data_IF_522426315690
#
_entry.id   IF_522426315690
#
_cell.length_a   1.000
_cell.length_b   1.000
_cell.length_c   1.000
_cell.angle_alpha   90.00
_cell.angle_beta   90.00
_cell.angle_gamma   90.00
#
_symmetry.space_group_name_H-M   'P 1'
#
loop_
_entity.id
_entity.type
_entity.pdbx_description
1 polymer ?
#
# COMPACT_ATOMS: atom_id res chain seq x y z
N UNK A 1 22.61 5.48 5.67
CA UNK A 1 22.52 6.96 5.25
C UNK A 1 21.83 6.95 4.22
N UNK A 2 22.17 6.37 2.87
CA UNK A 2 22.16 6.38 1.39
C UNK A 2 20.30 5.95 1.45
N UNK A 3 20.46 4.94 2.07
CA UNK A 3 19.23 4.32 1.53
C UNK A 3 17.93 5.14 2.27
N UNK A 4 18.02 5.82 3.24
CA UNK A 4 16.72 6.70 4.03
C UNK A 4 16.34 8.11 2.63
N UNK A 5 17.53 8.91 2.13
CA UNK A 5 17.80 9.25 1.20
C UNK A 5 17.08 9.05 0.22
N UNK A 6 17.35 8.28 -0.34
CA UNK A 6 16.39 7.37 -1.81
C UNK A 6 14.79 7.01 -1.58
N UNK A 7 14.69 6.73 -0.16
CA UNK A 7 13.29 6.62 0.63
C UNK A 7 12.56 7.32 0.36
N UNK A 8 13.28 8.73 0.84
CA UNK A 8 12.52 10.06 0.88
C UNK A 8 12.81 10.96 -0.35
N UNK A 9 13.71 10.48 -1.55
CA UNK A 9 12.99 10.99 -2.92
C UNK A 9 12.00 10.39 -3.63
N UNK A 10 12.26 9.01 -3.54
CA UNK A 10 11.12 8.47 -3.82
C UNK A 10 9.78 8.92 -3.67
N UNK A 11 9.54 9.35 -2.33
CA UNK A 11 8.29 9.68 -1.63
C UNK A 11 7.50 11.28 -2.17
N UNK A 12 9.44 12.18 -2.14
CA UNK A 12 8.57 13.58 -2.20
C UNK A 12 8.60 13.46 -4.51
N UNK A 13 8.79 12.92 -5.22
CA UNK A 13 9.03 12.44 -6.39
C UNK A 13 7.43 12.18 -6.49
N UNK A 14 7.40 11.29 -5.87
CA UNK A 14 5.64 11.02 -6.13
C UNK A 14 4.93 11.50 -5.80
N UNK A 15 4.92 12.23 -4.45
CA UNK A 15 4.54 13.05 -3.86
C UNK A 15 3.87 14.72 -4.78
N UNK A 16 5.34 14.88 -5.61
CA UNK A 16 5.36 16.17 -6.14
C UNK A 16 4.42 16.01 -7.66
N UNK A 17 4.59 14.66 -8.23
CA UNK A 17 3.89 14.23 -9.22
C UNK A 17 2.09 14.01 -9.24
N UNK A 18 1.70 13.52 -7.95
CA UNK A 18 0.07 13.50 -7.57
C UNK A 18 -0.06 15.10 -7.31
N UNK A 19 0.36 15.97 -7.13
CA UNK A 19 0.06 17.33 -6.04
C UNK A 19 -0.31 18.27 -8.40
N UNK A 20 0.88 17.79 -8.41
CA UNK A 20 1.00 18.41 -10.44
C UNK A 20 -0.13 17.46 -11.04
N UNK A 21 -0.44 16.68 -10.66
CA UNK A 21 -1.70 15.97 -11.92
C UNK A 21 -3.03 16.01 -10.38
N UNK A 22 -3.33 17.15 -9.80
CA UNK A 22 -4.17 17.26 -8.70
C UNK A 22 -4.56 16.09 -8.38
N UNK A 23 -4.31 14.94 -7.98
CA UNK A 23 -4.81 13.74 -7.63
C UNK A 23 -4.76 13.68 -5.90
N UNK A 24 -5.20 14.83 -5.32
CA UNK A 24 -5.35 15.01 -3.71
C UNK A 24 -5.30 13.47 -3.10
N UNK A 25 -6.57 12.97 -3.04
CA UNK A 25 -7.17 11.38 -3.15
C UNK A 25 -5.30 10.34 -2.31
N UNK A 26 -4.87 10.27 -4.05
CA UNK A 26 -3.57 9.60 -3.89
C UNK A 26 -2.93 9.91 -3.26
N UNK A 27 -2.58 11.51 -3.03
CA UNK A 27 -1.68 12.18 -2.08
C UNK A 27 -1.92 11.65 -0.44
N UNK A 28 -2.74 11.51 -0.14
CA UNK A 28 -3.74 10.97 0.92
C UNK A 28 -3.52 10.11 1.55
N UNK A 29 -3.79 8.88 0.38
CA UNK A 29 -2.89 7.57 0.40
C UNK A 29 -1.64 6.99 0.63
N UNK A 30 -0.81 7.98 -0.19
CA UNK A 30 0.87 8.51 -0.24
C UNK A 30 1.44 8.33 1.19
N UNK A 31 0.77 9.64 2.03
CA UNK A 31 1.09 10.05 3.13
C UNK A 31 0.67 8.91 4.11
N UNK A 32 -0.49 8.20 4.00
CA UNK A 32 -0.54 7.30 5.14
C UNK A 32 -0.30 5.77 4.96
N UNK A 33 -0.12 5.86 3.87
CA UNK A 33 0.84 4.46 3.53
C UNK A 33 2.56 4.75 4.66
N UNK A 34 2.85 5.97 4.11
CA UNK A 34 4.76 6.41 4.44
C UNK A 34 4.62 7.14 6.02
N UNK A 35 3.17 7.12 6.35
CA UNK A 35 3.23 8.06 7.97
C UNK A 35 3.82 6.26 9.08
N UNK A 36 4.06 5.65 8.85
CA UNK A 36 4.78 4.51 9.66
C UNK A 36 6.33 4.69 9.47
N UNK A 37 6.46 4.93 8.41
CA UNK A 37 7.88 4.94 7.80
C UNK A 37 8.79 5.93 8.65
N UNK A 38 7.99 7.22 8.94
CA UNK A 38 8.41 8.77 9.16
C UNK A 38 8.27 8.32 10.90
N UNK A 39 7.29 8.03 10.99
CA UNK A 39 6.68 8.34 12.72
C UNK A 39 7.88 7.31 13.53
N UNK A 40 8.25 6.02 12.73
CA UNK A 40 9.83 5.26 12.87
C UNK A 40 10.81 6.26 13.44
N UNK A 41 11.06 6.92 12.35
CA UNK A 41 12.07 7.19 11.81
C UNK A 41 12.48 8.42 12.83
N UNK A 42 11.40 9.30 12.95
CA UNK A 42 11.44 10.11 13.76
C UNK A 42 11.45 9.40 15.62
N UNK A 43 10.46 8.49 16.06
CA UNK A 43 10.93 8.53 17.57
C UNK A 43 12.33 7.98 17.29
N UNK A 44 12.92 7.08 16.73
CA UNK A 44 14.26 7.13 17.00
C UNK A 44 15.25 8.23 17.32
N UNK A 45 14.57 9.51 16.37
CA UNK A 45 15.95 10.22 16.39
C UNK A 45 15.33 11.52 17.73
N UNK A 46 13.98 11.06 18.38
CA UNK A 46 14.24 11.78 19.46
C UNK A 46 13.82 11.64 20.64
N UNK A 47 13.18 10.19 20.84
CA UNK A 47 13.54 9.58 22.12
C UNK A 47 14.73 8.55 22.29
N UNK A 48 15.36 8.70 21.26
CA UNK A 48 16.60 7.45 21.21
C UNK A 48 15.92 6.24 21.78
N UNK A 49 14.82 5.32 21.02
CA UNK A 49 14.11 4.38 21.26
C UNK A 49 14.77 3.35 20.74
N UNK A 50 15.02 2.39 21.67
CA UNK A 50 15.51 1.03 20.76
C UNK A 50 14.46 -0.08 20.16
N UNK A 51 13.11 0.50 19.88
CA UNK A 51 12.41 -0.03 20.03
C UNK A 51 11.02 0.71 19.07
N UNK A 52 11.50 0.95 17.80
CA UNK A 52 10.62 1.79 16.53
C UNK A 52 9.11 0.69 16.41
N UNK A 53 9.53 -0.61 16.70
CA UNK A 53 8.36 -1.34 16.04
C UNK A 53 6.92 -1.87 16.64
N UNK A 54 7.15 -1.38 18.30
CA UNK A 54 6.13 -1.38 18.77
C UNK A 54 5.06 -0.19 18.36
N UNK A 55 5.56 1.11 17.83
CA UNK A 55 5.04 2.06 17.59
C UNK A 55 4.45 1.69 15.88
N UNK A 56 5.66 1.40 15.06
CA UNK A 56 5.07 0.80 13.79
C UNK A 56 4.17 -0.13 13.61
N UNK A 57 3.97 -1.35 14.42
CA UNK A 57 2.34 -2.51 14.64
C UNK A 57 1.57 -1.55 14.74
N UNK A 58 1.57 -0.45 15.37
CA UNK A 58 -0.11 -0.01 15.83
C UNK A 58 -0.32 1.35 14.29
N UNK A 59 0.61 1.59 14.09
CA UNK A 59 0.77 2.54 12.71
C UNK A 59 -0.01 1.98 11.39
N UNK A 60 1.55 0.80 11.57
CA UNK A 60 0.40 -0.09 10.25
C UNK A 60 -1.14 -0.46 10.17
N UNK A 61 -1.42 -0.93 11.34
CA UNK A 61 -2.81 -1.36 11.69
C UNK A 61 -3.69 -0.44 11.34
N UNK A 62 -3.33 0.96 11.93
CA UNK A 62 -4.23 1.96 11.42
C UNK A 62 -4.50 2.26 10.43
N UNK A 63 -2.92 2.55 9.61
CA UNK A 63 -3.08 2.83 8.13
C UNK A 63 -3.92 1.48 7.25
N UNK A 64 -3.82 0.67 7.77
CA UNK A 64 -4.37 -0.49 6.97
C UNK A 64 -6.12 -0.33 7.28
N UNK A 65 -6.84 -0.17 8.68
CA UNK A 65 -7.74 0.27 8.86
C UNK A 65 -8.29 1.46 8.29
N UNK A 66 -7.75 2.64 7.99
CA UNK A 66 -7.69 3.57 7.15
C UNK A 66 -8.24 3.19 5.71
N UNK A 67 -7.31 2.54 5.01
CA UNK A 67 -7.43 2.15 3.20
C UNK A 67 -8.42 0.66 3.24
N UNK A 68 -8.57 0.31 4.56
CA UNK A 68 -10.10 -0.75 4.29
C UNK A 68 -11.59 0.32 4.09
N UNK A 69 -11.54 1.33 5.09
CA UNK A 69 -12.42 2.36 4.95
C UNK A 69 -12.15 2.69 3.70
N UNK A 70 -11.51 3.76 3.00
CA UNK A 70 -11.57 4.57 2.16
C UNK A 70 -11.84 2.90 0.87
N UNK A 71 -11.37 1.65 0.92
CA UNK A 71 -11.49 0.76 -0.33
C UNK A 71 -12.76 0.27 -0.43
N UNK A 72 -13.75 0.57 0.58
CA UNK A 72 -15.35 0.40 0.91
C UNK A 72 -15.84 1.45 0.56
N UNK A 73 -16.07 2.82 1.02
CA UNK A 73 -16.02 3.51 0.47
C UNK A 73 -16.23 3.88 -1.37
N UNK A 74 -14.93 3.66 -2.07
CA UNK A 74 -14.37 3.62 -3.14
C UNK A 74 -15.46 2.50 -3.90
N UNK A 75 -15.65 1.67 -3.55
CA UNK A 75 -16.38 0.09 -3.95
C UNK A 75 -17.92 1.01 -3.87
N UNK A 76 -18.47 1.53 -3.05
CA UNK A 76 -19.80 1.48 -2.85
C UNK A 76 -20.08 2.79 -4.05
N UNK A 77 -19.03 3.86 -4.06
CA UNK A 77 -18.84 4.83 -5.24
C UNK A 77 -18.95 4.29 -6.48
N UNK A 78 -18.61 2.41 -6.68
CA UNK A 78 -18.93 2.01 -7.98
C UNK A 78 -16.80 2.09 -8.64
N UNK A 79 -16.37 2.63 -7.57
CA UNK A 79 -14.97 2.65 -8.33
C UNK A 79 -13.89 1.57 -8.05
N UNK A 80 -13.38 1.32 -8.85
CA UNK A 80 -12.08 0.40 -8.32
C UNK A 80 -11.09 0.43 -6.89
N UNK A 81 -11.87 -0.64 -5.86
CA UNK A 81 -10.93 -0.71 -4.88
C UNK A 81 -9.26 -1.43 -4.89
N UNK A 82 -9.14 -2.07 -5.78
CA UNK A 82 -8.01 -2.88 -5.91
C UNK A 82 -6.37 -2.45 -5.08
N UNK A 83 -6.55 -0.98 -5.57
CA UNK A 83 -5.18 -0.78 -5.16
C UNK A 83 -5.24 -0.60 -3.45
N UNK A 84 -6.45 0.36 -3.21
CA UNK A 84 -5.90 0.64 -1.32
C UNK A 84 -6.18 -0.76 -0.66
N UNK A 85 -6.89 -2.32 -1.38
CA UNK A 85 -6.75 -3.29 -0.97
C UNK A 85 -5.00 -3.97 -1.02
N UNK A 86 -4.51 -3.87 -2.05
CA UNK A 86 -3.16 -3.97 -2.17
C UNK A 86 -2.18 -3.55 -1.43
N UNK A 87 -2.68 -2.39 -1.05
CA UNK A 87 -1.86 -1.59 0.04
C UNK A 87 -2.44 -1.46 1.34
N UNK A 88 -2.98 -2.11 2.14
CA UNK A 88 -3.92 -2.66 3.11
C UNK A 88 -3.01 -4.27 3.42
N UNK A 89 -2.87 -4.78 2.32
CA UNK A 89 -2.04 -6.10 2.38
C UNK A 89 -0.86 -5.72 2.82
N UNK A 90 -0.03 -5.04 1.76
CA UNK A 90 1.48 -4.49 2.44
C UNK A 90 1.75 -4.00 4.10
N UNK A 91 0.72 -3.32 4.27
CA UNK A 91 0.68 -2.89 5.49
C UNK A 91 0.53 -3.69 6.94
N UNK A 92 0.13 -5.43 6.08
CA UNK A 92 -0.01 -5.75 6.94
C UNK A 92 0.74 -6.97 7.39
N UNK A 93 1.68 -6.97 6.28
CA UNK A 93 2.94 -7.92 5.60
C UNK A 93 3.96 -6.94 6.57
N UNK A 94 3.80 -5.85 6.39
CA UNK A 94 5.04 -4.81 7.29
C UNK A 94 4.96 -4.76 9.02
N UNK A 95 3.52 -5.10 9.10
CA UNK A 95 2.97 -4.95 10.76
C UNK A 95 3.20 -6.58 11.25
N UNK A 96 3.39 -7.55 9.72
CA UNK A 96 4.05 -9.15 11.04
C UNK A 96 5.81 -8.81 11.21
N UNK A 97 6.41 -8.29 9.56
CA UNK A 97 7.70 -7.96 10.14
C UNK A 97 8.42 -7.46 11.60
N UNK A 98 7.66 -6.33 11.80
CA UNK A 98 7.80 -5.59 12.94
C UNK A 98 7.81 -6.96 14.00
N UNK A 99 6.33 -7.49 14.27
CA UNK A 99 6.19 -8.57 15.03
C UNK A 99 7.97 -9.40 15.25
N UNK A 100 7.55 -9.71 14.12
CA UNK A 100 9.01 -11.05 13.63
C UNK A 100 10.17 -10.27 14.41
N UNK A 101 10.42 -9.23 14.11
CA UNK A 101 11.98 -8.40 14.23
C UNK A 101 11.74 -8.25 16.37
N UNK A 102 11.10 -7.66 16.84
CA UNK A 102 10.05 -7.90 17.99
C UNK A 102 10.76 -9.12 19.10
N UNK A 103 10.63 -10.24 18.22
CA UNK A 103 10.35 -11.84 18.79
C UNK A 103 12.38 -12.15 18.89
N UNK A 104 12.85 -12.17 17.75
CA UNK A 104 13.60 -12.66 16.83
C UNK A 104 14.91 -12.17 16.56
N UNK A 105 14.53 -10.70 16.63
CA UNK A 105 15.88 -9.67 16.14
C UNK A 105 16.30 -9.48 14.85
N UNK A 106 15.85 -9.80 14.12
CA UNK A 106 16.93 -10.91 13.11
C UNK A 106 17.52 -9.83 11.94
N UNK A 107 18.18 -9.83 11.63
CA UNK A 107 19.32 -9.08 10.68
C UNK A 107 18.34 -8.84 9.43
N UNK A 108 18.66 -7.38 8.71
CA UNK A 108 17.71 -7.28 7.25
C UNK A 108 16.39 -6.63 7.44
N UNK A 109 15.97 -6.52 8.64
CA UNK A 109 14.78 -6.29 8.92
C UNK A 109 14.49 -4.29 8.53
N UNK A 110 14.98 -3.94 8.53
CA UNK A 110 14.91 -2.66 7.97
C UNK A 110 15.21 -2.30 6.41
N UNK A 111 15.90 -3.55 5.74
CA UNK A 111 15.93 -3.92 4.15
C UNK A 111 14.81 -4.16 4.04
N UNK A 112 14.04 -5.30 4.29
CA UNK A 112 12.38 -5.59 4.34
C UNK A 112 11.43 -4.58 3.85
N UNK A 113 11.33 -4.00 5.17
CA UNK A 113 10.48 -2.98 6.20
C UNK A 113 10.93 -1.75 4.29
N UNK A 114 11.63 -1.21 4.33
CA UNK A 114 12.20 -0.63 2.81
C UNK A 114 11.82 -1.02 1.26
N UNK A 115 11.57 -2.60 1.07
CA UNK A 115 11.38 -3.36 0.01
C UNK A 115 9.75 -2.68 -0.24
N UNK A 116 9.53 -3.43 1.32
CA UNK A 116 7.69 -3.42 1.11
C UNK A 116 7.29 -1.88 0.65
N UNK A 117 7.95 -0.72 1.21
CA UNK A 117 7.27 0.48 1.44
C UNK A 117 7.71 0.83 -0.53
N UNK A 118 8.90 0.60 -0.75
CA UNK A 118 9.38 0.60 -2.25
C UNK A 118 7.85 0.10 -2.98
N UNK A 119 7.37 -1.09 -2.69
CA UNK A 119 6.30 -1.89 -3.48
C UNK A 119 5.40 -0.70 -3.29
N UNK A 120 4.81 -0.26 -1.87
CA UNK A 120 3.72 0.24 -1.96
C UNK A 120 3.82 1.63 -2.66
N UNK A 121 4.69 2.51 -2.66
CA UNK A 121 4.95 3.76 -3.66
C UNK A 121 4.64 3.04 -5.34
N UNK A 122 5.09 2.29 -5.50
CA UNK A 122 5.20 1.52 -7.48
C UNK A 122 3.49 1.20 -7.27
N UNK A 123 3.29 0.88 -6.42
CA UNK A 123 1.46 0.20 -6.42
C UNK A 123 0.56 1.85 -6.66
N UNK A 124 0.85 2.78 -5.56
CA UNK A 124 0.78 3.80 -6.13
C UNK A 124 0.51 4.54 -7.40
N UNK A 125 1.97 4.49 -7.76
CA UNK A 125 2.50 5.34 -8.89
C UNK A 125 1.83 4.36 -10.59
N UNK A 126 1.80 3.10 -10.14
CA UNK A 126 1.40 2.05 -11.48
C UNK A 126 -0.17 1.83 -11.48
N UNK A 127 -0.80 2.91 -10.70
CA UNK A 127 -2.36 2.67 -10.03
C UNK A 127 -3.28 1.84 -11.46
N UNK A 128 -2.96 3.14 -12.46
CA UNK A 128 -3.54 2.96 -13.27
C UNK A 128 -3.93 1.44 -14.31
N UNK A 129 -2.25 0.99 -14.00
CA UNK A 129 -2.07 -0.10 -14.59
C UNK A 129 -2.63 -1.11 -14.26
N UNK A 130 -2.92 -1.42 -12.47
CA UNK A 130 -3.31 -1.73 -11.96
C UNK A 130 -4.69 -2.48 -11.99
N UNK A 131 -5.45 -0.86 -12.15
CA UNK A 131 -6.90 -0.66 -12.32
C UNK A 131 -7.62 -1.31 -13.59
N UNK A 132 -6.81 -0.99 -15.00
CA UNK A 132 -6.84 -1.69 -16.24
C UNK A 132 -6.97 -3.13 -15.94
N UNK A 133 -5.70 -3.83 -15.73
CA UNK A 133 -5.61 -5.30 -15.77
C UNK A 133 -6.73 -5.78 -14.88
N UNK A 134 -7.04 -5.30 -13.65
CA UNK A 134 -8.09 -5.89 -13.15
C UNK A 134 -9.74 -5.89 -13.81
N UNK A 135 -9.70 -4.40 -14.41
CA UNK A 135 -11.25 -4.49 -15.62
C UNK A 135 -10.90 -5.55 -16.15
N UNK A 136 -10.10 -5.55 -17.14
CA UNK A 136 -10.11 -6.65 -18.66
C UNK A 136 -10.18 -7.75 -18.32
N UNK A 137 -9.55 -8.09 -16.84
CA UNK A 137 -10.03 -9.49 -16.50
C UNK A 137 -11.54 -9.80 -15.98
N UNK A 138 -11.98 -8.88 -15.33
CA UNK A 138 -13.59 -8.69 -14.88
C UNK A 138 -14.44 -9.27 -16.52
N UNK A 139 -13.83 -8.29 -17.84
CA UNK A 139 -14.78 -8.70 -18.80
C UNK A 139 -14.68 -9.88 -19.10
N UNK A 140 -13.04 -10.49 -19.52
CA UNK A 140 -12.82 -11.65 -19.91
C UNK A 140 -14.12 -12.40 -19.16
N UNK A 141 -13.95 -12.85 -18.07
CA UNK A 141 -15.16 -14.00 -17.35
C UNK A 141 -16.11 -13.67 -17.51
N UNK A 142 -17.01 -12.52 -18.10
CA UNK A 142 -17.98 -12.72 -18.40
C UNK A 142 -18.39 -13.18 -19.76
N UNK A 143 -17.79 -12.85 -20.28
CA UNK A 143 -17.77 -13.24 -21.75
C UNK A 143 -17.78 -14.80 -22.06
N UNK A 144 -17.35 -15.20 -21.04
CA UNK A 144 -16.96 -16.82 -21.27
C UNK A 144 -18.10 -17.69 -20.39
N UNK A 145 -18.84 -16.94 -20.03
CA UNK A 145 -20.19 -17.65 -19.14
C UNK A 145 -21.42 -17.50 -20.30
N UNK A 146 -21.38 -16.27 -21.26
CA UNK A 146 -22.96 -16.20 -21.92
C UNK A 146 -22.71 -17.15 -23.41
N UNK A 147 -21.35 -17.02 -23.59
CA UNK A 147 -21.42 -18.28 -24.78
C UNK A 147 -21.82 -19.98 -24.66
N UNK A 148 -21.60 -20.42 -22.84
CA UNK A 148 -22.21 -21.45 -22.04
C UNK A 148 -23.31 -21.90 -22.51
N UNK A 149 -23.88 -20.55 -22.14
CA UNK A 149 -25.55 -20.85 -22.12
C UNK A 149 -27.02 -21.14 -22.92
N UNK A 150 -26.20 -20.59 -24.51
CA UNK A 150 -26.62 -20.73 -25.21
C UNK A 150 -26.70 -22.17 -26.55
N UNK A 151 -26.20 -22.97 -25.67
CA UNK A 151 -26.43 -24.03 -26.58
C UNK A 151 -27.52 -25.37 -26.15
N UNK A 152 -28.83 -25.26 -26.10
CA UNK A 152 -29.91 -26.30 -26.54
C UNK A 152 -30.92 -25.85 -26.66
N UNK A 153 -31.03 -25.95 -27.59
CA UNK A 153 -33.06 -26.46 -28.02
C UNK A 153 -32.60 -26.68 -29.44
N UNK A 154 -33.10 -28.02 -29.35
CA UNK A 154 -33.51 -28.86 -30.26
C UNK A 154 -34.35 -29.82 -29.54
#
# INVERSE_FOLDING_TARGET
MIEHTFMTALFAGLSFWLVYKKEWLWLGVACIVQAPFWAGTFAINLFNADTPATSNIILHVLAASLLVTLAEKLNDQGRNAIVPIMLCFVLLVQSTVDVAHLVTRFDGYLTIQQVLTAWGIMAIAGRRYVERAFSDSRSGLHSSNTHSAGGRVV
#
